data_IF_383114241273
#
_entry.id   IF_383114241273
#
_cell.length_a   1.000
_cell.length_b   1.000
_cell.length_c   1.000
_cell.angle_alpha   90.00
_cell.angle_beta   90.00
_cell.angle_gamma   90.00
#
_symmetry.space_group_name_H-M   'P 1'
#
loop_
_entity.id
_entity.type
_entity.pdbx_description
1 polymer ?
#
# COMPACT_ATOMS: atom_id res chain seq x y z
N UNK A 1 5.57 0.69 16.44
CA UNK A 1 6.00 2.22 16.06
C UNK A 1 7.50 2.42 16.91
N UNK A 2 7.50 2.07 18.48
CA UNK A 2 8.33 2.05 19.07
C UNK A 2 9.76 1.63 19.27
N UNK A 3 9.60 0.08 18.21
CA UNK A 3 10.67 -1.26 18.16
C UNK A 3 11.27 -0.50 17.23
N UNK A 4 10.23 -0.27 15.90
CA UNK A 4 11.01 0.08 14.42
C UNK A 4 11.25 1.56 13.94
N UNK A 5 10.75 2.25 14.61
CA UNK A 5 11.23 3.81 14.57
C UNK A 5 10.84 4.49 13.12
N UNK A 6 10.21 3.95 12.31
CA UNK A 6 9.74 4.21 10.67
C UNK A 6 9.74 5.26 10.65
N UNK A 7 10.06 6.12 9.71
CA UNK A 7 10.02 7.52 9.26
C UNK A 7 8.40 7.97 9.16
N UNK A 8 7.81 6.84 8.21
CA UNK A 8 6.40 7.26 7.75
C UNK A 8 5.27 5.83 8.08
N UNK A 9 3.74 6.19 8.12
CA UNK A 9 3.55 4.92 7.99
C UNK A 9 2.46 4.77 6.81
N UNK A 10 2.05 3.97 6.18
CA UNK A 10 1.61 3.52 5.23
C UNK A 10 0.31 3.17 5.05
N UNK A 11 -1.37 3.77 5.14
CA UNK A 11 -2.20 2.92 5.33
C UNK A 11 -3.04 2.37 4.10
N UNK A 12 -3.53 1.09 4.07
CA UNK A 12 -5.00 1.13 3.23
C UNK A 12 -6.01 1.69 3.57
N UNK A 13 -6.68 2.72 1.99
CA UNK A 13 -8.29 2.84 2.54
C UNK A 13 -9.23 1.92 2.68
N UNK A 14 -10.15 1.61 3.19
CA UNK A 14 -11.37 1.31 3.91
C UNK A 14 -12.24 1.91 2.56
N UNK A 15 -12.87 1.08 2.19
CA UNK A 15 -14.19 0.99 1.14
C UNK A 15 -15.79 0.44 1.93
N UNK A 16 -16.93 0.82 2.00
CA UNK A 16 -17.33 0.38 2.29
C UNK A 16 -17.83 -0.97 1.81
N UNK A 17 -18.31 -1.97 2.09
CA UNK A 17 -18.09 -3.24 1.96
C UNK A 17 -19.89 -3.94 1.83
N UNK A 18 -20.03 -4.56 1.20
CA UNK A 18 -21.46 -5.27 0.98
C UNK A 18 -21.58 -6.00 2.90
N UNK A 19 -21.10 -6.06 3.84
CA UNK A 19 -20.92 -6.23 5.47
C UNK A 19 -20.57 -4.84 6.14
N UNK A 20 -21.99 -3.80 6.33
CA UNK A 20 -21.51 -3.14 7.20
C UNK A 20 -20.78 -3.17 8.50
N UNK A 21 -21.53 -4.98 9.34
CA UNK A 21 -20.66 -5.07 10.28
C UNK A 21 -18.94 -4.96 10.14
N UNK A 22 -18.29 -5.18 9.28
CA UNK A 22 -17.53 -5.85 8.94
C UNK A 22 -16.68 -4.22 8.41
N UNK A 23 -17.10 -3.29 7.56
CA UNK A 23 -16.81 -2.18 7.17
C UNK A 23 -16.57 -1.68 8.45
N UNK A 24 -17.45 -1.23 9.69
CA UNK A 24 -17.54 -0.75 10.48
C UNK A 24 -16.24 -0.76 11.50
N UNK A 25 -16.04 -1.93 11.67
CA UNK A 25 -14.92 -2.68 12.69
C UNK A 25 -13.63 -2.47 12.11
N UNK A 26 -13.46 -2.60 10.53
CA UNK A 26 -12.17 -2.11 9.80
C UNK A 26 -12.02 -0.70 10.06
N UNK A 27 -13.31 -0.03 10.12
CA UNK A 27 -12.63 1.17 10.36
C UNK A 27 -12.26 1.58 11.19
N UNK A 28 -13.10 1.19 12.58
CA UNK A 28 -12.42 1.58 14.11
C UNK A 28 -10.86 0.91 14.16
N UNK A 29 -10.33 -0.14 13.32
CA UNK A 29 -9.07 -0.86 13.63
C UNK A 29 -8.28 0.68 12.61
N UNK A 30 -8.50 0.86 11.66
CA UNK A 30 -8.10 1.63 10.91
C UNK A 30 -7.61 2.80 11.64
N UNK A 31 -8.49 3.74 12.07
CA UNK A 31 -9.09 5.17 13.02
C UNK A 31 -7.76 4.76 14.06
N UNK A 32 -8.01 3.61 14.49
CA UNK A 32 -6.95 3.33 15.95
C UNK A 32 -5.35 3.50 15.41
N UNK A 33 -5.14 2.68 14.12
CA UNK A 33 -3.97 2.63 13.42
C UNK A 33 -3.25 4.34 13.25
N UNK A 34 -3.90 4.64 12.69
CA UNK A 34 -3.67 6.42 12.24
C UNK A 34 -3.57 7.38 13.48
N UNK A 35 -4.53 6.91 14.26
CA UNK A 35 -4.06 7.55 15.98
C UNK A 35 -3.28 7.46 16.48
N UNK A 36 -2.62 6.43 16.38
CA UNK A 36 -1.25 5.78 17.17
C UNK A 36 0.09 6.50 16.13
N UNK A 37 -0.24 6.88 14.64
CA UNK A 37 0.93 6.90 13.69
C UNK A 37 0.70 8.96 14.15
N UNK A 38 -0.30 9.39 14.20
CA UNK A 38 0.03 10.52 14.46
C UNK A 38 0.30 11.27 15.68
N UNK A 39 -0.10 10.50 16.93
CA UNK A 39 0.24 10.85 18.09
C UNK A 39 1.86 10.72 18.10
N UNK A 40 2.35 9.77 17.73
CA UNK A 40 3.97 9.91 17.66
C UNK A 40 4.55 10.62 16.46
N UNK A 41 3.95 11.26 16.29
CA UNK A 41 4.41 12.86 14.75
C UNK A 41 4.89 11.05 13.57
N UNK A 42 4.77 10.57 13.37
CA UNK A 42 4.24 9.51 11.59
C UNK A 42 3.88 10.51 11.07
N UNK A 43 4.66 10.95 10.01
CA UNK A 43 3.63 11.44 8.44
C UNK A 43 2.92 10.02 7.91
N UNK A 44 1.32 9.94 7.80
CA UNK A 44 0.84 8.70 7.37
C UNK A 44 0.01 8.99 5.80
N UNK A 45 0.17 8.04 5.06
CA UNK A 45 0.10 8.07 3.52
C UNK A 45 -0.72 7.09 3.42
N UNK A 46 -2.05 6.85 2.50
CA UNK A 46 -3.16 6.46 2.57
C UNK A 46 -3.32 6.06 1.17
N UNK A 47 -3.31 4.90 1.07
CA UNK A 47 -3.80 4.02 -0.74
C UNK A 47 -4.79 3.38 -0.63
N UNK A 48 -5.50 3.59 -1.96
CA UNK A 48 -6.46 2.02 -2.75
C UNK A 48 -5.72 0.85 -2.76
N UNK A 49 -6.64 -0.30 -2.41
CA UNK A 49 -6.43 -1.59 -3.04
C UNK A 49 -5.69 -1.91 -4.12
N UNK A 50 -6.46 -0.92 -5.26
CA UNK A 50 -5.94 -0.74 -6.34
C UNK A 50 -4.69 -0.23 -6.98
N UNK A 51 -4.26 1.05 -6.38
CA UNK A 51 -3.12 1.53 -6.07
C UNK A 51 -1.97 0.55 -5.44
N UNK A 52 -2.13 -0.19 -4.47
CA UNK A 52 -1.05 -1.23 -3.69
C UNK A 52 -1.23 -2.17 -4.87
N UNK A 53 -2.60 -2.80 -5.34
CA UNK A 53 -1.59 -3.89 -6.72
C UNK A 53 -1.07 -3.16 -8.18
N UNK A 54 -1.82 -2.24 -8.34
CA UNK A 54 -0.68 -1.30 -9.16
C UNK A 54 0.80 -1.65 -9.17
N UNK A 55 1.34 -0.86 -8.24
CA UNK A 55 2.59 -0.70 -7.28
C UNK A 55 3.13 -1.97 -7.35
N UNK A 56 2.70 -3.24 -6.90
CA UNK A 56 3.49 -4.50 -6.77
C UNK A 56 3.42 -5.39 -7.14
N UNK A 57 2.45 -5.08 -8.33
CA UNK A 57 1.86 -6.47 -8.71
C UNK A 57 1.93 -5.85 -10.49
N UNK A 58 2.31 -4.95 -10.76
CA UNK A 58 1.76 -3.87 -12.04
C UNK A 58 0.77 -4.21 -12.55
N UNK A 59 -0.32 -4.32 -11.86
CA UNK A 59 -1.69 -3.82 -12.86
C UNK A 59 -3.14 -4.03 -11.26
N UNK A 60 -3.68 -2.88 -11.29
CA UNK A 60 -4.77 -2.85 -10.00
C UNK A 60 -5.71 -3.66 -9.78
N UNK A 61 -6.12 -4.76 -11.31
CA UNK A 61 -6.91 -6.10 -10.66
C UNK A 61 -6.54 -7.52 -10.14
N UNK A 62 -5.14 -7.47 -9.81
CA UNK A 62 -4.22 -8.18 -9.54
C UNK A 62 -5.35 -9.36 -8.36
N UNK A 63 -5.17 -10.43 -8.32
CA UNK A 63 -5.04 -11.28 -7.53
C UNK A 63 -4.49 -11.50 -6.41
N UNK A 64 -5.19 -11.62 -5.17
CA UNK A 64 -4.67 -11.62 -3.88
C UNK A 64 -3.21 -12.63 -3.67
N UNK A 65 -3.15 -13.31 -4.03
CA UNK A 65 -1.81 -15.00 -4.49
C UNK A 65 -0.55 -14.03 -5.28
N UNK A 66 -0.87 -12.96 -5.97
CA UNK A 66 -0.20 -12.79 -6.86
C UNK A 66 1.06 -11.41 -6.45
N UNK A 67 -0.39 -10.75 -5.59
CA UNK A 67 0.32 -9.25 -4.76
C UNK A 67 1.21 -10.81 -3.94
N UNK A 68 0.97 -11.04 -2.97
CA UNK A 68 1.83 -11.98 -1.97
C UNK A 68 2.80 -12.27 -2.44
N UNK A 69 2.57 -13.16 -3.71
CA UNK A 69 3.92 -13.59 -4.17
C UNK A 69 4.78 -12.66 -5.07
N UNK A 70 4.35 -11.09 -5.14
CA UNK A 70 5.28 -10.36 -5.97
C UNK A 70 5.63 -10.35 -4.62
N UNK A 71 5.19 -9.54 -3.22
CA UNK A 71 6.17 -8.87 -2.24
C UNK A 71 6.90 -10.13 -1.83
N UNK A 72 6.56 -11.29 -1.69
CA UNK A 72 8.18 -12.01 -1.77
C UNK A 72 9.65 -12.11 -2.38
N UNK A 73 8.74 -12.01 -3.77
CA UNK A 73 9.67 -11.99 -4.62
C UNK A 73 10.96 -10.44 -4.77
N UNK A 74 9.94 -9.05 -4.20
CA UNK A 74 10.95 -7.95 -4.05
C UNK A 74 11.42 -7.68 -2.71
N UNK A 75 11.46 -8.69 -2.18
CA UNK A 75 11.77 -8.66 -0.25
C UNK A 75 12.69 -9.58 -0.65
N UNK A 76 13.04 -10.40 -1.32
CA UNK A 76 13.83 -11.56 -1.36
C UNK A 76 13.63 -12.80 0.01
N UNK A 77 11.84 -12.91 0.53
CA UNK A 77 11.85 -13.57 1.36
C UNK A 77 11.80 -15.31 1.17
N UNK A 78 12.07 -15.66 1.91
CA UNK A 78 12.45 -17.37 1.72
C UNK A 78 11.12 -17.94 1.54
N UNK A 79 10.03 -17.94 2.49
CA UNK A 79 8.47 -18.41 2.43
C UNK A 79 8.10 -17.10 2.17
N UNK A 80 6.43 -17.52 1.79
CA UNK A 80 5.46 -16.52 1.36
C UNK A 80 5.14 -15.95 2.79
N UNK A 81 4.75 -14.84 2.77
CA UNK A 81 4.10 -13.70 4.60
C UNK A 81 3.15 -14.11 4.28
N UNK A 82 1.84 -14.35 5.40
CA UNK A 82 0.85 -14.53 5.70
C UNK A 82 0.20 -13.37 4.97
N UNK A 83 -0.99 -13.84 4.41
CA UNK A 83 -1.90 -12.64 3.82
C UNK A 83 -2.05 -11.32 4.66
N UNK A 84 -1.84 -11.10 5.86
CA UNK A 84 -2.33 -9.93 6.53
C UNK A 84 -0.97 -9.36 5.98
N UNK A 85 0.38 -10.55 6.59
CA UNK A 85 1.81 -9.51 6.82
C UNK A 85 2.05 -9.13 5.38
N UNK A 86 1.46 -9.77 4.29
CA UNK A 86 1.66 -9.37 2.79
C UNK A 86 1.10 -8.24 2.22
N UNK A 87 -0.27 -8.29 2.45
CA UNK A 87 -1.40 -7.04 2.59
C UNK A 87 -0.30 -5.40 2.98
N UNK A 88 -0.21 -6.12 4.23
CA UNK A 88 0.82 -4.81 5.43
C UNK A 88 2.27 -4.39 4.33
N UNK A 89 2.63 -5.78 3.82
CA UNK A 89 4.27 -4.83 3.48
C UNK A 89 3.86 -4.60 2.26
N UNK A 90 3.19 -5.20 1.09
CA UNK A 90 2.54 -4.67 0.03
C UNK A 90 2.19 -3.20 0.16
N UNK A 91 1.58 -2.54 1.20
CA UNK A 91 1.04 -1.18 1.49
C UNK A 91 2.22 -0.24 1.82
N UNK A 92 3.16 -0.87 2.39
CA UNK A 92 4.67 -0.37 2.63
C UNK A 92 5.75 -0.07 1.66
N UNK A 93 5.82 -0.97 0.41
CA UNK A 93 6.06 -1.02 -0.55
C UNK A 93 5.50 -0.47 -1.70
N UNK A 94 4.41 0.06 -2.05
CA UNK A 94 3.71 0.85 -2.12
C UNK A 94 3.97 2.23 -1.74
N UNK A 95 4.06 2.47 -0.82
CA UNK A 95 4.97 4.14 -0.33
C UNK A 95 6.50 4.53 -0.58
N UNK A 96 6.74 3.00 -0.38
CA UNK A 96 8.70 3.54 -1.08
C UNK A 96 8.58 3.34 -2.49
N UNK A 97 7.58 3.10 -3.18
CA UNK A 97 7.85 2.78 -4.69
C UNK A 97 7.29 4.24 -5.22
N UNK A 98 6.16 4.50 -4.31
CA UNK A 98 5.13 5.92 -4.86
C UNK A 98 5.99 7.34 -4.06
N UNK A 99 6.82 7.35 -3.58
CA UNK A 99 8.30 8.24 -2.91
C UNK A 99 8.98 8.60 -4.39
N UNK A 100 9.04 7.29 -5.00
CA UNK A 100 9.94 7.55 -6.06
C UNK A 100 9.05 7.67 -7.76
N UNK A 101 8.32 7.62 -7.41
CA UNK A 101 6.98 7.18 -8.73
C UNK A 101 6.89 8.80 -9.32
N UNK A 102 7.18 9.52 -8.49
CA UNK A 102 6.56 11.17 -8.75
C UNK A 102 8.42 11.44 -8.92
N UNK A 103 9.55 11.09 -8.72
CA UNK A 103 10.93 11.55 -9.44
C UNK A 103 11.63 11.20 -10.66
N UNK A 104 10.57 10.31 -11.22
CA UNK A 104 10.28 9.72 -12.61
C UNK A 104 10.22 11.24 -13.43
N UNK A 105 11.08 12.28 -13.74
CA UNK A 105 10.91 13.07 -14.56
C UNK A 105 9.82 13.09 -16.12
N UNK A 106 9.01 13.50 -15.92
CA UNK A 106 7.51 13.47 -16.93
C UNK A 106 8.41 14.38 -18.35
N UNK A 107 9.22 15.05 -17.67
CA UNK A 107 10.31 16.27 -18.36
C UNK A 107 10.36 15.43 -19.85
N UNK A 108 10.12 15.18 -21.11
CA UNK A 108 10.31 14.47 -22.12
C UNK A 108 9.25 13.34 -22.58
N UNK A 109 9.17 13.07 -21.85
CA UNK A 109 7.56 12.12 -22.12
C UNK A 109 6.30 13.05 -22.68
N UNK A 110 5.52 12.54 -24.01
CA UNK A 110 3.95 12.89 -24.20
C UNK A 110 3.16 11.87 -24.28
N UNK A 111 2.09 12.57 -23.68
CA UNK A 111 1.06 11.63 -23.27
C UNK A 111 -0.11 11.56 -24.40
N UNK A 112 -0.14 10.38 -24.98
CA UNK A 112 -0.70 9.92 -26.34
C UNK A 112 -1.90 8.75 -25.66
N UNK A 113 -3.54 9.15 -25.51
CA UNK A 113 -4.37 8.44 -25.62
C UNK A 113 -4.13 7.88 -23.61
N UNK A 114 -3.73 8.48 -22.83
CA UNK A 114 -3.56 8.41 -21.36
C UNK A 114 -2.47 7.40 -20.96
N UNK A 115 -1.23 7.12 -21.91
CA UNK A 115 0.10 6.68 -21.82
C UNK A 115 0.98 8.07 -22.62
N UNK A 116 2.18 7.05 -21.42
CA UNK A 116 3.18 8.22 -21.74
C UNK A 116 3.84 7.58 -22.87
N UNK A 117 4.11 8.53 -23.72
CA UNK A 117 5.31 8.11 -24.81
C UNK A 117 6.36 8.84 -24.76
#
# INVERSE_FOLDING_TARGET
>A
IATWQPDTCAVEIVFVNVNPQSTLLLGQARGAVICAAVSNKLPVAEYTALQIKQAVAGHGKAAKEQVQEMVKRLLGLPVAPTADAADALACAITHAHGSRLGVHSTAGYRVKSGRLV
#
